data_IF_445923279544
#
_entry.id   IF_445923279544
#
_cell.length_a   1.000
_cell.length_b   1.000
_cell.length_c   1.000
_cell.angle_alpha   90.00
_cell.angle_beta   90.00
_cell.angle_gamma   90.00
#
_symmetry.space_group_name_H-M   'P 1'
#
loop_
_entity.id
_entity.type
_entity.pdbx_description
1 polymer ?
#
# COMPACT_ATOMS: atom_id res chain seq x y z
N UNK A 1 4.50 38.05 18.48
CA UNK A 1 5.94 37.91 17.36
C UNK A 1 5.68 36.09 17.41
N UNK A 2 5.46 35.69 16.26
CA UNK A 2 5.21 34.50 15.39
C UNK A 2 6.13 33.49 15.65
N UNK A 3 6.16 32.01 16.42
CA UNK A 3 7.21 31.63 16.14
C UNK A 3 7.78 31.15 14.77
N UNK A 4 8.61 31.19 13.93
CA UNK A 4 8.79 30.69 12.78
C UNK A 4 8.86 29.42 12.60
N UNK A 5 8.41 28.16 11.54
CA UNK A 5 8.70 26.65 11.34
C UNK A 5 9.75 26.30 11.54
N UNK A 6 10.45 25.83 12.62
CA UNK A 6 11.55 24.89 12.83
C UNK A 6 12.19 24.06 11.79
N UNK A 7 11.59 23.53 10.98
CA UNK A 7 11.99 23.51 9.74
C UNK A 7 12.79 23.73 8.39
N UNK A 8 12.66 25.15 8.99
CA UNK A 8 13.42 25.63 7.18
C UNK A 8 14.48 26.04 7.80
N UNK A 9 15.46 25.56 8.33
CA UNK A 9 16.59 26.09 8.07
C UNK A 9 17.38 26.94 6.68
N UNK A 10 16.96 26.83 5.81
CA UNK A 10 17.67 27.58 4.47
C UNK A 10 16.96 28.73 4.02
N UNK A 11 18.22 29.40 4.20
CA UNK A 11 17.96 31.14 3.76
C UNK A 11 17.20 31.50 2.26
N UNK A 12 17.38 30.14 1.29
CA UNK A 12 16.57 30.56 0.18
C UNK A 12 15.24 29.96 0.27
N UNK A 13 14.48 29.01 0.97
CA UNK A 13 13.40 28.86 1.33
C UNK A 13 12.64 30.22 1.43
N UNK A 14 13.24 30.78 2.86
CA UNK A 14 12.20 31.69 3.15
C UNK A 14 12.33 33.05 1.85
N UNK A 15 13.18 33.09 0.92
CA UNK A 15 12.83 34.36 -0.41
C UNK A 15 11.50 33.62 -1.41
N UNK A 16 11.49 32.42 -1.37
CA UNK A 16 10.44 31.70 -2.55
C UNK A 16 9.00 31.34 -1.26
N UNK A 17 8.84 31.68 -0.43
CA UNK A 17 7.54 31.86 0.70
C UNK A 17 7.16 33.07 0.30
N UNK A 18 5.53 32.97 0.07
CA UNK A 18 4.59 34.37 0.20
C UNK A 18 4.82 34.77 1.49
N UNK A 19 4.88 35.97 2.09
CA UNK A 19 4.74 36.75 2.73
C UNK A 19 3.37 36.32 4.09
N UNK A 20 3.85 35.80 5.47
CA UNK A 20 2.65 35.33 5.95
C UNK A 20 1.59 36.17 6.60
N UNK A 21 1.16 37.24 5.70
CA UNK A 21 0.12 38.08 5.80
C UNK A 21 -0.80 38.64 4.49
N UNK A 22 0.30 37.45 3.32
CA UNK A 22 -0.46 37.55 1.98
C UNK A 22 -1.82 36.72 1.51
N UNK A 23 -2.93 37.65 1.67
CA UNK A 23 -4.11 36.47 1.61
C UNK A 23 -4.37 35.77 0.22
N UNK A 24 -3.46 35.58 -0.75
CA UNK A 24 -3.49 34.65 -1.76
C UNK A 24 -2.48 33.83 -1.20
N UNK A 25 -1.90 33.87 -0.64
CA UNK A 25 -1.21 32.37 -0.09
C UNK A 25 -2.27 31.36 1.33
N UNK A 26 -3.29 32.59 1.90
CA UNK A 26 -4.51 31.81 2.48
C UNK A 26 -5.24 31.19 1.60
N UNK A 27 -5.47 31.95 0.70
CA UNK A 27 -6.64 31.22 -0.71
C UNK A 27 -6.13 29.76 -0.49
N UNK A 28 -5.02 29.83 -1.78
CA UNK A 28 -4.26 28.86 -2.06
C UNK A 28 -4.18 27.61 -0.75
N UNK A 29 -3.93 27.79 0.67
CA UNK A 29 -4.17 26.93 1.46
C UNK A 29 -5.79 26.21 1.73
N UNK A 30 -6.25 26.62 0.81
CA UNK A 30 -7.72 25.90 1.46
C UNK A 30 -7.97 25.07 0.25
N UNK A 31 -8.92 23.61 1.18
CA UNK A 31 -9.33 22.46 -0.04
C UNK A 31 -9.93 22.41 -1.08
N UNK A 32 -9.23 22.60 -2.56
CA UNK A 32 -10.34 22.62 -3.41
C UNK A 32 -11.27 21.21 -3.41
N UNK A 33 -12.92 21.08 -2.84
CA UNK A 33 -13.55 20.14 -2.64
C UNK A 33 -13.63 19.30 -3.97
N UNK A 34 -13.64 20.11 -5.01
CA UNK A 34 -14.07 19.89 -6.62
C UNK A 34 -12.72 18.84 -6.90
N UNK A 35 -11.52 18.63 -6.63
CA UNK A 35 -10.61 17.80 -6.68
C UNK A 35 -10.95 16.51 -6.48
N UNK A 36 -12.17 15.92 -6.08
CA UNK A 36 -12.60 14.65 -5.58
C UNK A 36 -13.08 14.18 -6.20
N UNK A 37 -14.28 15.35 -7.32
CA UNK A 37 -14.47 14.18 -8.96
C UNK A 37 -13.26 14.55 -9.58
N UNK A 38 -12.53 15.43 -9.78
CA UNK A 38 -11.70 15.21 -11.02
C UNK A 38 -9.93 14.66 -10.72
N UNK A 39 -9.88 14.22 -9.32
CA UNK A 39 -8.89 12.91 -9.25
C UNK A 39 -9.26 11.80 -8.51
N UNK A 40 -10.54 11.41 -9.09
CA UNK A 40 -11.54 10.40 -8.55
C UNK A 40 -10.74 9.12 -8.40
N UNK A 41 -9.91 8.73 -9.08
CA UNK A 41 -9.39 7.08 -8.83
C UNK A 41 -8.31 7.71 -7.49
N UNK A 42 -7.50 8.55 -7.25
CA UNK A 42 -7.27 8.83 -6.57
C UNK A 42 -7.76 8.77 -4.52
N UNK A 43 -8.63 9.51 -5.22
CA UNK A 43 -9.54 9.47 -4.14
C UNK A 43 -10.26 8.09 -3.53
N UNK A 44 -10.42 7.73 -4.80
CA UNK A 44 -11.46 5.91 -4.23
C UNK A 44 -10.27 5.05 -3.90
N UNK A 45 -9.11 5.14 -4.57
CA UNK A 45 -7.68 4.67 -3.68
C UNK A 45 -7.77 4.93 -2.39
N UNK A 46 -7.57 5.84 -1.88
CA UNK A 46 -7.65 6.34 -0.49
C UNK A 46 -8.62 5.81 0.41
N UNK A 47 -9.72 6.00 -0.13
CA UNK A 47 -10.93 5.87 0.45
C UNK A 47 -11.04 4.22 0.82
N UNK A 48 -10.65 2.92 -0.43
CA UNK A 48 -10.53 2.12 -0.33
C UNK A 48 -9.60 1.08 1.15
N UNK A 49 -8.16 2.61 0.91
CA UNK A 49 -7.45 1.79 1.84
C UNK A 49 -7.76 2.05 3.34
N UNK A 50 -8.38 3.18 3.78
CA UNK A 50 -9.37 3.36 5.10
C UNK A 50 -9.97 2.75 5.19
N UNK A 51 -11.05 1.83 4.15
CA UNK A 51 -12.23 1.18 4.18
C UNK A 51 -11.30 -0.64 4.64
N UNK A 52 -10.58 -0.58 4.15
CA UNK A 52 -9.64 -2.01 3.89
C UNK A 52 -9.02 -2.47 5.77
N UNK A 53 -8.18 -0.97 6.01
CA UNK A 53 -7.93 -1.27 7.47
C UNK A 53 -8.65 -1.05 8.49
N UNK A 54 -9.80 -0.76 8.14
CA UNK A 54 -10.55 -0.71 9.06
C UNK A 54 -11.85 -2.01 8.89
N UNK A 55 -12.48 -2.59 7.71
CA UNK A 55 -13.36 -3.69 8.15
C UNK A 55 -12.37 -5.04 7.97
N UNK A 56 -11.01 -4.83 7.73
CA UNK A 56 -10.81 -6.31 7.30
C UNK A 56 -10.13 -6.39 8.67
N UNK A 57 -10.42 -7.96 8.70
CA UNK A 57 -9.91 -9.15 9.56
C UNK A 57 -8.74 -8.78 10.78
N UNK A 58 -7.75 -8.36 9.83
CA UNK A 58 -6.33 -9.11 10.00
C UNK A 58 -6.11 -6.99 9.87
N UNK A 59 -5.96 -6.26 8.79
CA UNK A 59 -5.23 -4.83 8.84
C UNK A 59 -6.58 -4.25 9.84
N UNK A 60 -7.53 -4.11 10.73
CA UNK A 60 -7.99 -3.80 11.32
C UNK A 60 -7.49 -3.98 13.08
N UNK A 61 -6.16 -4.83 12.94
CA UNK A 61 -5.76 -5.63 14.41
C UNK A 61 -4.07 -4.96 14.57
N UNK A 62 -4.28 -3.65 15.07
CA UNK A 62 -3.45 -3.37 15.66
C UNK A 62 -2.38 -3.77 16.67
N UNK A 63 -2.16 -5.45 16.40
CA UNK A 63 -1.69 -5.78 17.89
C UNK A 63 -0.14 -6.00 17.55
N UNK A 64 0.46 -6.10 18.49
CA UNK A 64 1.82 -6.39 18.13
C UNK A 64 2.31 -7.64 18.41
N UNK A 65 3.03 -8.07 17.19
CA UNK A 65 3.79 -9.41 17.27
C UNK A 65 3.07 -10.49 16.44
N UNK A 66 2.03 -9.80 15.73
CA UNK A 66 0.86 -10.37 14.48
C UNK A 66 1.31 -10.34 13.10
N UNK A 67 2.67 -9.64 13.03
CA UNK A 67 3.41 -9.37 11.44
C UNK A 67 4.70 -9.59 11.37
N UNK A 68 4.98 -10.05 10.51
CA UNK A 68 6.46 -10.46 10.15
C UNK A 68 6.73 -9.94 8.62
N UNK A 69 7.90 -9.34 8.56
CA UNK A 69 8.15 -9.40 7.47
C UNK A 69 9.40 -9.50 6.56
N UNK A 70 9.71 -9.68 5.41
CA UNK A 70 10.93 -9.81 4.75
C UNK A 70 11.30 -9.21 3.32
N UNK A 71 12.51 -9.05 3.25
CA UNK A 71 12.82 -8.67 1.78
C UNK A 71 13.00 -9.75 0.87
N UNK A 72 12.46 -9.81 -0.55
CA UNK A 72 12.21 -10.42 -1.56
C UNK A 72 13.20 -10.32 -2.98
N UNK A 73 13.45 -8.97 -2.93
CA UNK A 73 14.32 -8.54 -3.58
C UNK A 73 14.74 -6.98 -3.51
N UNK A 74 15.99 -6.35 -4.44
CA UNK A 74 16.48 -4.92 -4.43
C UNK A 74 15.66 -4.01 -3.84
N UNK A 75 14.19 -4.39 -4.62
CA UNK A 75 13.11 -2.92 -4.39
C UNK A 75 12.01 -3.44 -4.15
N UNK A 76 11.57 -4.68 -3.20
CA UNK A 76 10.94 -5.57 -2.72
C UNK A 76 10.41 -6.31 -1.51
N UNK A 77 9.30 -6.28 -0.71
CA UNK A 77 9.17 -6.92 0.08
C UNK A 77 8.33 -7.22 0.37
N UNK A 78 7.72 -8.40 1.44
CA UNK A 78 6.47 -8.44 2.11
C UNK A 78 6.12 -8.07 3.26
N UNK A 79 4.96 -7.93 4.11
CA UNK A 79 4.38 -8.29 5.00
C UNK A 79 3.48 -9.53 5.37
N UNK A 80 3.74 -10.28 6.45
CA UNK A 80 2.46 -11.79 6.35
C UNK A 80 2.14 -10.96 8.28
N UNK A 81 0.68 -10.83 7.90
CA UNK A 81 -0.44 -11.17 8.76
C UNK A 81 -0.91 -12.28 9.04
N UNK A 82 -0.65 -12.70 10.17
CA UNK A 82 -0.49 -13.70 10.87
C UNK A 82 -2.21 -13.92 11.56
N UNK A 83 -2.90 -15.37 11.10
CA UNK A 83 -4.14 -15.66 12.06
C UNK A 83 -4.03 -16.96 12.38
N UNK A 84 -4.66 -17.34 14.41
CA UNK A 84 -4.72 -18.48 14.52
C UNK A 84 -6.12 -19.04 13.62
N UNK A 85 -6.76 -18.65 13.08
CA UNK A 85 -7.65 -19.17 12.35
C UNK A 85 -7.79 -19.71 11.12
N UNK A 86 -6.29 -19.38 10.68
CA UNK A 86 -6.43 -19.44 8.87
C UNK A 86 -6.78 -18.33 8.08
N UNK A 87 -7.17 -17.32 8.51
CA UNK A 87 -7.39 -15.74 7.95
C UNK A 87 -5.94 -14.79 7.73
N UNK A 88 -4.95 -15.55 7.68
CA UNK A 88 -3.76 -14.84 7.15
C UNK A 88 -3.92 -13.76 6.14
N UNK A 89 -3.24 -12.61 6.30
CA UNK A 89 -2.99 -11.87 4.88
C UNK A 89 -1.82 -11.72 4.59
N UNK A 90 -1.25 -11.58 3.17
CA UNK A 90 0.00 -11.45 2.29
C UNK A 90 -0.13 -10.05 2.00
N UNK A 91 1.00 -9.07 2.29
CA UNK A 91 0.82 -7.81 1.25
C UNK A 91 2.30 -7.68 0.69
N UNK A 92 2.16 -7.72 -0.55
CA UNK A 92 3.51 -7.44 -1.46
C UNK A 92 3.83 -6.49 -1.92
N UNK A 93 4.64 -6.10 -1.84
CA UNK A 93 5.17 -4.47 -2.33
C UNK A 93 6.43 -5.02 -3.40
N UNK A 94 6.03 -4.30 -4.49
CA UNK A 94 7.12 -3.86 -5.84
C UNK A 94 7.49 -2.32 -6.48
N UNK A 95 8.20 -2.01 -5.77
CA UNK A 95 8.69 -0.47 -6.55
C UNK A 95 9.83 -0.62 -7.43
N UNK A 96 10.15 -1.89 -8.11
CA UNK A 96 10.96 -1.91 -9.13
C UNK A 96 10.10 -2.12 -10.15
N UNK A 97 11.26 -3.36 -11.10
CA UNK A 97 10.32 -3.59 -12.73
C UNK A 97 9.38 -4.79 -12.12
N UNK A 98 8.52 -5.36 -13.18
CA UNK A 98 7.81 -7.15 -13.23
C UNK A 98 9.04 -7.78 -12.79
N UNK A 99 8.91 -8.16 -11.90
CA UNK A 99 10.10 -9.47 -11.24
C UNK A 99 9.46 -10.91 -10.82
N UNK A 100 10.28 -12.12 -11.22
CA UNK A 100 9.80 -13.54 -11.17
C UNK A 100 10.55 -13.91 -9.87
N UNK A 101 9.83 -14.70 -8.74
CA UNK A 101 10.87 -15.27 -7.92
C UNK A 101 10.69 -16.63 -7.98
N UNK A 102 11.54 -17.20 -8.50
CA UNK A 102 11.66 -18.13 -8.93
C UNK A 102 13.08 -19.36 -8.36
N UNK A 103 13.83 -20.02 -7.22
CA UNK A 103 12.37 -20.26 -6.43
C UNK A 103 11.27 -19.43 -5.23
N UNK A 104 10.00 -19.49 -5.24
CA UNK A 104 9.63 -18.22 -4.02
C UNK A 104 10.03 -19.26 -2.43
N UNK A 105 11.39 -18.38 -2.22
CA UNK A 105 11.98 -19.75 -1.32
C UNK A 105 11.71 -18.92 0.21
N UNK A 106 11.35 -17.71 0.02
CA UNK A 106 11.01 -16.92 1.11
C UNK A 106 10.01 -17.34 2.09
N UNK A 107 9.87 -17.94 3.54
CA UNK A 107 8.92 -18.91 4.00
C UNK A 107 7.21 -18.17 4.71
N UNK A 108 7.77 -16.58 4.28
CA UNK A 108 6.26 -15.66 4.21
C UNK A 108 5.29 -15.75 3.04
N UNK A 109 6.09 -16.47 1.81
CA UNK A 109 4.98 -16.52 0.62
C UNK A 109 4.59 -17.70 0.72
N UNK A 110 5.08 -18.76 1.60
CA UNK A 110 4.75 -19.99 1.39
C UNK A 110 2.93 -19.93 2.03
N UNK A 111 2.38 -20.89 0.96
CA UNK A 111 0.86 -20.93 1.21
C UNK A 111 0.73 -22.10 2.91
N UNK A 112 0.02 -21.36 3.64
CA UNK A 112 -0.65 -22.23 4.44
C UNK A 112 -1.64 -23.35 4.28
N UNK A 113 -1.06 -24.60 4.82
CA UNK A 113 -1.31 -26.16 4.55
C UNK A 113 -3.42 -26.15 4.47
N UNK A 114 -3.08 -25.81 2.95
CA UNK A 114 -4.71 -26.71 2.36
C UNK A 114 -5.47 -25.57 2.31
N UNK A 115 -4.89 -24.33 1.92
CA UNK A 115 -5.35 -23.29 1.23
C UNK A 115 -4.45 -22.40 0.28
N UNK A 116 -5.13 -21.51 -0.49
CA UNK A 116 -4.61 -20.80 -1.23
C UNK A 116 -4.36 -19.41 -1.63
N UNK A 117 -3.45 -18.47 -1.74
CA UNK A 117 -3.62 -17.25 -1.66
C UNK A 117 -4.52 -16.09 -3.16
N UNK A 118 -5.60 -15.60 -2.55
CA UNK A 118 -6.55 -14.61 -3.73
C UNK A 118 -6.06 -13.33 -3.11
N UNK A 119 -5.74 -12.81 -4.21
CA UNK A 119 -6.25 -11.51 -4.11
C UNK A 119 -7.09 -10.19 -3.27
N UNK A 120 -7.04 -10.18 -2.09
CA UNK A 120 -8.12 -8.99 -1.99
C UNK A 120 -8.16 -7.46 -2.60
N UNK A 121 -7.02 -7.06 -2.88
CA UNK A 121 -6.78 -5.67 -3.27
C UNK A 121 -5.57 -5.69 -3.76
N UNK A 122 -5.97 -5.08 -4.68
CA UNK A 122 -4.07 -4.59 -5.71
C UNK A 122 -4.29 -3.40 -6.24
N UNK A 123 -3.14 -2.40 -5.71
CA UNK A 123 -2.62 -0.72 -6.55
C UNK A 123 -2.98 -1.04 -8.44
N UNK A 124 -3.19 -2.30 -8.82
CA UNK A 124 -3.19 -2.45 -10.61
C UNK A 124 -4.59 -2.30 -10.81
N UNK A 125 -5.93 -2.55 -9.59
CA UNK A 125 -7.21 -2.29 -10.34
C UNK A 125 -7.15 -0.82 -11.42
N UNK A 126 -8.33 -1.18 -12.04
CA UNK A 126 -8.66 -0.38 -13.47
C UNK A 126 -9.32 1.24 -12.41
N UNK A 127 -10.01 0.93 -11.57
CA UNK A 127 -10.55 2.00 -9.93
C UNK A 127 -9.99 3.16 -10.11
N UNK A 128 -7.97 2.34 -10.29
CA UNK A 128 -7.28 3.21 -9.72
C UNK A 128 -6.30 4.27 -10.60
N UNK A 129 -7.07 3.79 -12.03
CA UNK A 129 -5.96 4.04 -13.02
C UNK A 129 -5.02 2.91 -13.38
N UNK A 130 -4.83 1.51 -12.33
CA UNK A 130 -3.91 0.66 -12.98
C UNK A 130 -4.14 -0.10 -14.01
N UNK A 131 -3.62 -1.09 -14.41
CA UNK A 131 -3.55 -1.98 -15.77
C UNK A 131 -3.95 -3.20 -15.53
N UNK A 132 -4.69 -3.84 -14.39
CA UNK A 132 -5.79 -4.76 -14.09
C UNK A 132 -4.45 -6.02 -14.08
N UNK A 133 -3.26 -5.79 -13.96
CA UNK A 133 -2.72 -6.73 -13.83
C UNK A 133 -2.54 -7.39 -12.36
N UNK A 134 -2.46 -8.97 -12.66
CA UNK A 134 -2.51 -9.35 -11.34
C UNK A 134 -1.86 -10.47 -11.35
N UNK A 135 -0.59 -10.20 -9.54
CA UNK A 135 -0.28 -11.13 -8.69
C UNK A 135 0.07 -12.70 -9.39
N UNK A 136 0.94 -13.27 -9.41
CA UNK A 136 0.64 -15.01 -10.12
C UNK A 136 1.59 -15.04 -8.52
N UNK A 137 0.54 -16.10 -7.65
CA UNK A 137 1.33 -16.55 -7.01
C UNK A 137 0.64 -18.24 -6.30
N UNK A 138 1.93 -19.19 -6.86
CA UNK A 138 2.24 -20.28 -7.16
C UNK A 138 2.89 -20.62 -5.95
N UNK A 139 2.89 -22.16 -5.57
CA UNK A 139 3.84 -22.56 -5.09
C UNK A 139 5.73 -22.36 -5.15
N UNK A 140 5.68 -22.70 -6.68
CA UNK A 140 6.90 -22.87 -7.57
C UNK A 140 7.62 -20.92 -7.64
N UNK A 141 6.42 -20.82 -7.86
CA UNK A 141 6.57 -19.04 -8.79
C UNK A 141 5.77 -17.94 -8.42
N UNK A 142 6.30 -17.24 -8.54
CA UNK A 142 5.64 -15.84 -7.99
C UNK A 142 5.86 -14.51 -9.22
N UNK A 143 5.04 -13.96 -9.79
CA UNK A 143 5.18 -12.94 -10.61
C UNK A 143 4.54 -11.42 -9.72
N UNK A 144 5.74 -10.83 -9.67
CA UNK A 144 5.47 -9.24 -8.95
C UNK A 144 4.63 -8.36 -9.92
N UNK A 145 4.08 -7.44 -10.27
CA UNK A 145 3.93 -6.31 -10.87
C UNK A 145 4.64 -5.52 -10.82
N UNK A 146 5.34 -4.79 -11.53
CA UNK A 146 6.40 -3.88 -12.06
C UNK A 146 5.43 -2.78 -10.85
N UNK A 147 6.25 -1.77 -9.89
CA UNK A 147 5.48 -0.54 -9.18
C UNK A 147 3.97 -0.60 -8.47
N UNK A 148 4.03 -1.97 -8.12
CA UNK A 148 2.44 -2.16 -7.23
C UNK A 148 2.62 -3.08 -6.25
N UNK A 149 1.90 -3.03 -5.59
CA UNK A 149 0.97 -3.58 -3.99
C UNK A 149 -0.01 -4.50 -4.38
N UNK A 150 0.11 -5.79 -3.99
CA UNK A 150 -1.26 -6.63 -4.09
C UNK A 150 -1.22 -6.88 -2.56
N UNK A 151 -2.21 -7.10 -2.01
CA UNK A 151 -3.16 -7.62 -0.65
C UNK A 151 -3.44 -8.96 -1.00
N UNK A 152 -2.94 -9.84 -0.70
CA UNK A 152 -3.96 -11.45 -0.66
C UNK A 152 -4.30 -12.21 0.37
N UNK A 153 -5.18 -12.84 0.51
CA UNK A 153 -5.87 -13.40 1.53
C UNK A 153 -6.29 -15.05 1.58
N UNK A 154 -6.16 -15.74 2.20
CA UNK A 154 -6.15 -16.72 2.44
C UNK A 154 -7.47 -17.05 2.29
N UNK A 155 -7.37 -18.51 1.06
CA UNK A 155 -8.55 -18.99 1.07
C UNK A 155 -9.00 -20.53 1.01
N UNK A 156 -9.52 -21.37 1.82
CA UNK A 156 -9.41 -22.82 0.94
C UNK A 156 -9.41 -23.46 0.22
N UNK A 157 -8.64 -24.33 -0.25
CA UNK A 157 -8.92 -25.18 -1.28
C UNK A 157 -9.65 -25.82 -1.58
N UNK A 158 -10.67 -26.80 -0.57
CA UNK A 158 -11.49 -27.25 -0.27
C UNK A 158 -13.09 -27.25 -1.12
N UNK A 159 -13.01 -25.60 -1.00
CA UNK A 159 -14.19 -25.13 -1.11
C UNK A 159 -14.98 -24.86 -2.66
#
# INVERSE_FOLDING_TARGET
>A
MLAPFLSLTEKEAWRTLPAPDEAEAFVRCKLDFSEREKNRELYDFHFDLLKLRREDSRFSQQSTGGIDGAVVGARSFVFRYFSEDNDDRLLVVNFGKTQTLHPASEPLLAQPSGCKWETLWTTESPRYGGRGTVAIASEERWLLPAESTVALRQVDVRC
#
